data_IF_768882953876
#
_entry.id   IF_768882953876
#
_cell.length_a   1.000
_cell.length_b   1.000
_cell.length_c   1.000
_cell.angle_alpha   90.00
_cell.angle_beta   90.00
_cell.angle_gamma   90.00
#
_symmetry.space_group_name_H-M   'P 1'
#
loop_
_entity.id
_entity.type
_entity.pdbx_description
1 polymer ?
#
# COMPACT_ATOMS: atom_id res chain seq x y z
N UNK A 1 -1.00 12.30 9.69
CA UNK A 1 -0.48 10.99 10.63
C UNK A 1 1.00 10.77 10.26
N UNK A 2 1.98 10.79 10.78
CA UNK A 2 3.12 10.30 10.85
C UNK A 2 3.69 9.20 11.10
N UNK A 3 4.72 9.08 10.34
CA UNK A 3 4.68 7.47 10.40
C UNK A 3 5.43 6.77 11.64
N UNK A 4 5.74 7.51 12.36
CA UNK A 4 6.37 7.02 14.01
C UNK A 4 4.87 6.52 14.74
N UNK A 5 4.12 7.63 14.38
CA UNK A 5 2.48 7.52 15.22
C UNK A 5 1.93 6.26 14.35
N UNK A 6 2.19 6.23 13.17
CA UNK A 6 1.94 4.74 12.68
C UNK A 6 2.37 3.21 13.60
N UNK A 7 3.85 3.90 13.09
CA UNK A 7 4.47 2.46 14.14
C UNK A 7 3.81 1.99 15.39
N UNK A 8 3.47 3.35 16.19
CA UNK A 8 3.16 2.58 17.40
C UNK A 8 1.34 2.21 17.41
N UNK A 9 1.47 2.05 16.34
CA UNK A 9 -0.25 1.00 16.25
C UNK A 9 -0.42 -0.61 15.69
N UNK A 10 -0.69 -1.52 16.14
CA UNK A 10 -0.55 -2.74 15.70
C UNK A 10 -1.36 -2.69 14.26
N UNK A 11 -0.93 -3.07 13.56
CA UNK A 11 -1.18 -2.95 11.87
C UNK A 11 -1.31 -4.58 11.18
N UNK A 12 -2.32 -4.50 10.38
CA UNK A 12 -2.87 -5.50 9.48
C UNK A 12 -2.13 -5.07 7.89
N UNK A 13 -1.48 -6.26 7.53
CA UNK A 13 -0.11 -5.93 6.66
C UNK A 13 -0.35 -7.42 5.58
N UNK A 14 0.55 -7.19 4.69
CA UNK A 14 0.17 -8.25 3.45
C UNK A 14 2.09 -8.80 3.60
N UNK A 15 1.78 -9.65 3.40
CA UNK A 15 3.11 -11.16 3.39
C UNK A 15 4.47 -10.01 3.25
N UNK A 16 5.73 -10.48 4.07
CA UNK A 16 6.90 -10.03 3.17
C UNK A 16 6.91 -10.45 1.77
N UNK A 17 7.91 -9.64 1.23
CA UNK A 17 8.50 -9.39 0.15
C UNK A 17 7.16 -8.89 -1.48
N UNK A 18 5.97 -8.56 -0.44
CA UNK A 18 5.29 -7.47 -1.35
C UNK A 18 5.51 -6.39 -1.33
N UNK A 19 5.32 -5.91 -2.55
CA UNK A 19 5.94 -4.32 -2.59
C UNK A 19 4.92 -3.20 -1.83
N UNK A 20 4.55 -3.15 -1.29
CA UNK A 20 3.19 -2.04 0.35
C UNK A 20 4.08 -2.70 1.48
N UNK A 21 4.85 -4.01 1.76
CA UNK A 21 5.11 -4.29 2.91
C UNK A 21 6.68 -3.45 2.68
N UNK A 22 7.38 -3.98 1.54
CA UNK A 22 8.99 -3.43 1.15
C UNK A 22 9.20 -2.30 1.90
N UNK A 23 7.91 -1.20 0.97
CA UNK A 23 7.87 -0.08 1.07
C UNK A 23 7.92 0.55 2.49
N UNK A 24 7.10 -0.19 3.51
CA UNK A 24 6.58 0.59 4.38
C UNK A 24 7.64 0.01 5.48
N UNK A 25 8.65 -1.08 5.68
CA UNK A 25 9.06 -1.76 6.31
C UNK A 25 10.67 -0.99 6.17
N UNK A 26 11.11 -0.62 4.74
CA UNK A 26 11.86 -0.05 4.56
C UNK A 26 11.46 1.94 5.26
N UNK A 27 10.62 2.32 5.07
CA UNK A 27 10.18 3.59 5.50
C UNK A 27 10.26 3.67 6.78
N UNK A 28 10.16 2.57 7.82
CA UNK A 28 10.44 2.43 9.10
C UNK A 28 11.31 2.31 9.71
N UNK A 29 12.13 1.07 8.89
CA UNK A 29 13.72 1.48 9.39
C UNK A 29 14.44 2.69 9.14
N UNK A 30 14.46 3.58 7.98
CA UNK A 30 14.65 4.89 7.81
C UNK A 30 14.45 5.95 9.04
N UNK A 31 13.50 5.39 10.20
CA UNK A 31 13.03 6.13 11.63
C UNK A 31 13.73 5.38 12.14
N UNK A 32 14.18 4.69 12.28
CA UNK A 32 14.83 3.48 13.72
C UNK A 32 13.81 2.33 13.95
N UNK A 33 12.29 2.22 12.84
CA UNK A 33 11.46 1.76 13.57
C UNK A 33 10.78 0.43 13.35
N UNK A 34 10.41 -0.17 14.08
CA UNK A 34 9.77 -1.69 13.05
C UNK A 34 8.05 -1.80 13.16
N UNK A 35 7.43 -2.67 12.10
CA UNK A 35 6.19 -2.55 12.60
C UNK A 35 5.97 -3.70 13.30
N UNK A 36 4.71 -3.48 14.49
CA UNK A 36 3.98 -4.32 15.28
C UNK A 36 3.22 -5.30 14.04
N UNK A 37 2.81 -6.41 13.98
CA UNK A 37 2.18 -7.10 12.95
C UNK A 37 1.18 -7.87 13.71
N UNK A 38 -0.24 -7.21 13.58
CA UNK A 38 -1.44 -7.72 14.34
C UNK A 38 -2.02 -8.74 13.24
N UNK A 39 -2.05 -8.25 12.34
CA UNK A 39 -2.70 -9.84 11.17
C UNK A 39 -1.51 -9.66 9.98
N UNK A 40 -1.31 -10.54 9.55
CA UNK A 40 -0.47 -11.06 7.91
C UNK A 40 -1.93 -11.80 7.20
N UNK A 41 -1.78 -11.05 6.31
CA UNK A 41 -3.07 -11.67 4.97
C UNK A 41 -2.38 -11.50 3.70
N UNK A 42 -2.57 -12.79 2.73
CA UNK A 42 -2.02 -12.60 1.19
C UNK A 42 -3.58 -11.79 0.65
N UNK A 43 -4.74 -12.15 1.31
CA UNK A 43 -5.49 -11.40 0.99
C UNK A 43 -6.00 -10.14 0.82
N UNK A 44 -5.58 -9.22 -0.43
CA UNK A 44 -5.50 -7.54 0.43
C UNK A 44 -6.79 -7.24 0.32
N UNK A 45 -8.12 -7.61 -0.08
CA UNK A 45 -9.30 -6.99 -0.19
C UNK A 45 -9.47 -7.47 1.02
N UNK A 46 -8.72 -7.96 2.02
CA UNK A 46 -9.28 -8.43 3.66
C UNK A 46 -8.44 -7.31 4.47
N UNK A 47 -8.03 -6.51 4.01
CA UNK A 47 -7.06 -5.40 4.97
C UNK A 47 -8.28 -4.45 5.09
N UNK A 48 -9.14 -3.57 4.61
CA UNK A 48 -10.32 -2.91 4.88
C UNK A 48 -11.37 -3.57 6.12
N UNK A 49 -11.97 -4.59 5.32
CA UNK A 49 -12.79 -5.92 6.41
C UNK A 49 -11.80 -6.04 7.67
N UNK A 50 -10.76 -6.07 7.61
CA UNK A 50 -10.22 -6.71 9.09
C UNK A 50 -10.26 -5.24 10.10
N UNK A 51 -9.53 -4.67 9.16
CA UNK A 51 -9.54 -2.78 9.64
C UNK A 51 -10.50 -2.41 10.60
N UNK A 52 -11.61 -2.81 9.92
CA UNK A 52 -13.44 -2.09 10.27
C UNK A 52 -13.81 -3.80 11.44
N UNK A 53 -13.17 -4.48 11.34
CA UNK A 53 -13.53 -5.73 12.72
C UNK A 53 -12.38 -5.08 13.35
N UNK A 54 -11.74 -4.51 13.64
CA UNK A 54 -11.10 -3.66 15.03
C UNK A 54 -9.77 -4.49 14.87
N UNK A 55 -9.11 -5.13 13.60
CA UNK A 55 -7.66 -6.00 13.96
C UNK A 55 -6.37 -5.17 13.94
N UNK A 56 -7.02 -3.97 14.12
CA UNK A 56 -5.48 -2.78 13.51
C UNK A 56 -5.77 -2.24 12.92
N UNK A 57 -4.90 -1.74 12.15
CA UNK A 57 -4.45 -0.58 11.13
C UNK A 57 -3.98 -0.73 10.21
N UNK A 58 -4.63 -0.50 8.99
CA UNK A 58 -3.60 -0.87 7.71
C UNK A 58 -3.03 0.45 6.63
N UNK A 59 -1.91 0.09 6.31
CA UNK A 59 -1.19 1.18 5.39
C UNK A 59 -2.27 1.03 4.05
N UNK A 60 -2.92 1.59 2.62
CA UNK A 60 -2.93 1.57 1.59
C UNK A 60 -2.91 2.00 0.92
N UNK A 61 -2.85 1.89 -0.51
CA UNK A 61 -2.79 3.00 -1.90
C UNK A 61 -4.40 4.03 -1.93
N UNK A 62 -3.52 5.13 -2.31
CA UNK A 62 -5.06 6.13 -1.83
C UNK A 62 -6.56 5.48 -2.60
N UNK A 63 -6.39 4.75 -3.58
CA UNK A 63 -7.27 4.41 -4.24
C UNK A 63 -8.46 3.36 -4.29
N UNK A 64 -7.59 2.44 -3.05
CA UNK A 64 -8.46 1.02 -2.12
C UNK A 64 -8.93 2.29 -1.20
N UNK A 65 -8.27 3.17 -0.25
CA UNK A 65 -8.73 3.90 0.74
C UNK A 65 -10.41 4.51 0.06
N UNK A 66 -10.31 5.04 -0.88
CA UNK A 66 -11.69 5.35 -1.15
C UNK A 66 -13.29 5.00 -1.11
N UNK A 67 -14.15 5.54 -0.43
CA UNK A 67 -15.15 4.81 0.29
C UNK A 67 -15.09 3.99 1.65
N UNK A 68 -13.54 4.14 2.28
CA UNK A 68 -13.72 3.47 3.24
C UNK A 68 -14.42 4.45 4.59
N UNK A 69 -14.30 5.59 4.38
CA UNK A 69 -15.23 6.22 5.36
C UNK A 69 -16.52 6.08 5.67
N UNK A 70 -17.08 5.88 4.18
CA UNK A 70 -18.37 5.38 4.29
C UNK A 70 -19.09 4.48 5.04
N UNK A 71 -18.04 3.27 4.97
CA UNK A 71 -17.54 2.32 5.82
C UNK A 71 -17.45 1.86 7.34
N UNK A 72 -17.11 3.35 7.77
CA UNK A 72 -17.19 3.68 9.32
C UNK A 72 -15.29 3.40 9.63
N UNK A 73 -14.52 3.38 8.58
CA UNK A 73 -12.95 3.68 8.80
C UNK A 73 -12.54 5.14 9.23
N UNK A 74 -11.68 5.38 9.81
CA UNK A 74 -11.27 6.63 10.02
C UNK A 74 -9.98 6.17 8.88
N UNK A 75 -9.79 7.21 8.38
CA UNK A 75 -8.96 7.58 6.93
C UNK A 75 -8.39 8.69 7.07
N UNK A 76 -6.70 8.56 7.06
CA UNK A 76 -6.00 9.21 7.50
C UNK A 76 -4.78 9.39 6.29
N UNK A 77 -4.44 10.12 6.11
CA UNK A 77 -2.96 10.58 4.75
C UNK A 77 -1.94 10.66 5.97
N UNK A 78 -0.55 9.96 5.37
CA UNK A 78 0.54 10.20 6.16
C UNK A 78 1.02 11.47 5.65
N UNK A 79 2.46 12.18 6.50
CA UNK A 79 2.34 13.23 6.70
C UNK A 79 4.07 12.90 6.88
N UNK A 80 5.26 13.11 6.48
CA UNK A 80 4.91 13.15 4.82
C UNK A 80 4.42 12.03 4.24
N UNK A 81 4.36 12.04 3.10
CA UNK A 81 3.25 11.29 2.29
C UNK A 81 4.25 10.22 1.74
N UNK A 82 3.88 8.15 1.64
CA UNK A 82 4.62 7.62 1.52
C UNK A 82 4.43 7.39 0.12
N UNK A 83 5.42 7.88 -0.75
CA UNK A 83 5.23 7.39 -2.25
C UNK A 83 6.34 6.24 -3.04
N UNK A 84 5.22 5.28 -3.25
CA UNK A 84 5.90 4.16 -4.43
C UNK A 84 5.63 4.50 -5.96
N UNK A 85 6.77 4.13 -6.37
CA UNK A 85 6.56 4.41 -8.50
C UNK A 85 6.20 2.92 -8.69
N UNK A 86 5.31 3.04 -10.07
CA UNK A 86 4.65 1.98 -10.81
C UNK A 86 5.35 2.44 -12.28
N UNK A 87 5.96 1.30 -12.48
CA UNK A 87 6.92 1.33 -13.70
C UNK A 87 6.29 0.29 -14.90
N UNK A 88 6.18 0.94 -16.08
CA UNK A 88 5.94 -0.63 -17.46
C UNK A 88 7.08 -0.91 -17.44
N UNK A 89 7.51 -2.31 -17.61
CA UNK A 89 9.12 -2.94 -17.99
C UNK A 89 8.52 -3.98 -19.11
N UNK A 90 9.01 -3.72 -20.14
CA UNK A 90 8.72 -4.24 -21.47
C UNK A 90 10.37 -4.64 -21.88
N UNK A 91 10.59 -4.99 -23.07
CA UNK A 91 11.79 -5.07 -24.01
C UNK A 91 11.83 -3.74 -24.85
N UNK A 92 12.89 -2.91 -25.48
CA UNK A 92 13.03 -1.83 -26.07
C UNK A 92 12.13 -2.44 -27.51
N UNK A 93 12.41 -3.49 -28.06
CA UNK A 93 11.81 -3.72 -29.53
C UNK A 93 10.75 -5.01 -29.33
N UNK A 94 10.02 -5.45 -30.18
CA UNK A 94 9.04 -5.99 -30.51
C UNK A 94 7.27 -6.25 -29.92
N UNK A 95 7.12 -4.85 -29.78
CA UNK A 95 5.88 -4.72 -29.00
C UNK A 95 5.11 -4.73 -30.39
N UNK A 96 3.82 -5.45 -29.93
CA UNK A 96 2.84 -5.89 -31.07
C UNK A 96 2.08 -3.99 -31.34
N UNK A 97 1.25 -4.03 -32.18
CA UNK A 97 0.39 -2.94 -32.35
C UNK A 97 -0.57 -2.61 -31.13
N UNK A 98 -0.97 -3.77 -30.08
CA UNK A 98 -1.87 -3.36 -29.42
C UNK A 98 -1.18 -3.35 -28.15
N UNK A 99 0.12 -4.16 -27.68
CA UNK A 99 0.95 -3.59 -26.34
C UNK A 99 1.87 -1.96 -27.13
N UNK A 100 1.94 -1.98 -27.59
CA UNK A 100 2.16 -0.29 -28.20
C UNK A 100 1.42 0.91 -27.32
N UNK A 101 -0.02 0.27 -28.18
CA UNK A 101 -1.25 1.32 -27.70
C UNK A 101 -1.53 1.36 -26.47
N UNK A 102 -1.14 -0.04 -25.41
CA UNK A 102 -1.54 -0.40 -23.95
C UNK A 102 -0.41 0.64 -23.19
N UNK A 103 0.61 0.52 -23.85
CA UNK A 103 1.74 1.38 -23.26
C UNK A 103 1.30 2.59 -23.15
N UNK A 104 1.19 3.09 -24.17
CA UNK A 104 0.96 4.89 -24.48
C UNK A 104 -0.51 5.28 -23.60
N UNK A 105 -1.54 4.27 -23.72
CA UNK A 105 -2.23 4.35 -22.40
C UNK A 105 -1.80 4.64 -20.95
N UNK A 106 -0.98 3.73 -20.63
CA UNK A 106 -0.93 3.71 -19.72
C UNK A 106 0.29 5.03 -19.10
N UNK A 107 0.70 5.62 -19.78
CA UNK A 107 1.50 6.38 -19.04
C UNK A 107 0.53 8.20 -19.73
N UNK A 108 -0.61 8.07 -19.90
CA UNK A 108 -1.38 9.10 -19.82
C UNK A 108 -1.71 9.32 -18.12
#
# INVERSE_FOLDING_TARGET
LSLGRLADRPLVLTPLGTSLREALDSALAAIGRQATVAVETEVRDALIPLVLAGAGTAIVPRPLASGSEARGAVVRSLDPPLRRSVVLVHRPTGLSPAARRFVELAQR
#
